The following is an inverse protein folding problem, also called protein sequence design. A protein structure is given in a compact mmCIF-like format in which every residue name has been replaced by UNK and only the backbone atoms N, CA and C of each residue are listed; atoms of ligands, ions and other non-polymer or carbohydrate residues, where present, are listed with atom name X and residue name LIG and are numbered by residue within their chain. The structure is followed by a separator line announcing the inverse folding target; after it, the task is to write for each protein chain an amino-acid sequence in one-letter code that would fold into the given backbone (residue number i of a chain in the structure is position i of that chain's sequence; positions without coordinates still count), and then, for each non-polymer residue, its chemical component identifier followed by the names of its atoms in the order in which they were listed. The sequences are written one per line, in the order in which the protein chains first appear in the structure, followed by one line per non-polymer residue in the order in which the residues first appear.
data_IF_474419547849
#
_entry.id   IF_474419547849
#
_cell.length_a   1.000
_cell.length_b   1.000
_cell.length_c   1.000
_cell.angle_alpha   90.00
_cell.angle_beta   90.00
_cell.angle_gamma   90.00
#
_symmetry.space_group_name_H-M   'P 1'
#
loop_
_entity.id
_entity.type
_entity.pdbx_description
1 polymer ?
#
# COMPACT_ATOMS: atom_id res chain seq x y z
N UNK A 1 4.41 1.11 -12.46
CA UNK A 1 2.97 1.24 -12.52
C UNK A 1 2.47 2.53 -11.58
N UNK A 2 3.34 2.74 -10.65
CA UNK A 2 2.77 3.70 -9.52
C UNK A 2 3.19 5.44 -10.20
N UNK A 3 4.13 5.48 -11.18
CA UNK A 3 4.60 6.69 -12.41
C UNK A 3 3.46 6.69 -13.01
N UNK A 4 3.18 5.25 -14.06
CA UNK A 4 1.71 5.11 -14.54
C UNK A 4 0.65 5.89 -14.14
N UNK A 5 0.29 5.58 -12.99
CA UNK A 5 -1.06 5.60 -12.68
C UNK A 5 -1.26 7.38 -12.18
N UNK A 6 0.45 7.76 -11.82
CA UNK A 6 0.11 9.27 -11.50
C UNK A 6 0.02 9.58 -12.45
N UNK A 7 0.92 9.79 -13.46
CA UNK A 7 0.53 10.54 -14.96
C UNK A 7 -1.02 10.27 -15.81
N UNK A 8 -1.29 9.35 -15.62
CA UNK A 8 -3.17 9.25 -15.94
C UNK A 8 -3.71 10.40 -15.50
N UNK A 9 -3.30 11.00 -14.15
CA UNK A 9 -4.16 11.77 -13.10
C UNK A 9 -3.57 13.13 -13.80
N UNK A 10 -1.92 13.36 -13.48
CA UNK A 10 -1.63 14.49 -14.73
C UNK A 10 -2.18 14.56 -15.52
N UNK A 11 -2.38 14.03 -16.50
CA UNK A 11 -2.88 14.33 -18.09
C UNK A 11 -4.71 14.83 -17.76
N UNK A 12 -5.41 13.94 -16.92
CA UNK A 12 -6.72 14.35 -16.67
C UNK A 12 -6.96 16.02 -16.35
N UNK A 13 -5.58 15.91 -15.38
CA UNK A 13 -5.49 17.91 -14.79
C UNK A 13 -5.48 18.63 -15.85
N UNK A 14 -5.10 18.65 -16.87
CA UNK A 14 -5.20 19.28 -18.38
C UNK A 14 -5.89 19.31 -19.12
N UNK A 15 -6.54 18.52 -18.85
CA UNK A 15 -7.88 18.50 -19.89
C UNK A 15 -8.62 20.07 -19.71
N UNK A 16 -9.32 19.68 -20.89
CA UNK A 16 -10.36 21.38 -20.81
C UNK A 16 -11.37 21.16 -19.93
N UNK A 17 -12.12 22.68 -19.60
CA UNK A 17 -12.39 23.17 -18.71
C UNK A 17 -13.21 24.04 -18.55
N UNK A 18 -13.67 24.63 -19.77
CA UNK A 18 -14.18 25.56 -20.47
C UNK A 18 -15.83 25.80 -20.30
N UNK A 19 -16.59 24.31 -20.53
CA UNK A 19 -17.73 24.66 -20.61
C UNK A 19 -18.18 22.87 -19.63
N UNK A 20 -19.23 22.98 -19.40
CA UNK A 20 -19.72 22.24 -18.50
C UNK A 20 -19.59 20.83 -18.88
N UNK A 21 -19.26 20.59 -19.86
CA UNK A 21 -19.44 19.59 -20.86
C UNK A 21 -17.63 18.94 -20.79
N UNK A 22 -17.20 19.77 -20.64
CA UNK A 22 -15.50 19.31 -20.52
C UNK A 22 -15.64 19.46 -18.93
N UNK A 23 -16.20 20.18 -18.06
CA UNK A 23 -15.55 19.98 -16.55
C UNK A 23 -15.93 18.34 -16.52
N UNK A 24 -17.23 18.06 -16.54
CA UNK A 24 -17.62 16.84 -16.42
C UNK A 24 -16.61 16.04 -16.81
N UNK A 25 -16.56 15.66 -17.91
CA UNK A 25 -15.52 15.04 -18.74
C UNK A 25 -14.46 14.99 -17.79
N UNK A 26 -13.98 16.19 -17.29
CA UNK A 26 -12.35 16.26 -16.76
C UNK A 26 -12.27 15.80 -15.40
N UNK A 27 -13.98 15.97 -14.69
CA UNK A 27 -14.27 15.34 -13.22
C UNK A 27 -14.06 13.72 -13.11
N UNK A 28 -14.42 13.16 -14.33
CA UNK A 28 -14.67 11.88 -14.41
C UNK A 28 -13.11 11.05 -14.26
N UNK A 29 -12.29 11.76 -15.47
CA UNK A 29 -10.87 11.33 -15.82
C UNK A 29 -10.39 11.37 -14.52
N UNK A 30 -10.15 12.70 -13.81
CA UNK A 30 -9.64 12.80 -13.03
C UNK A 30 -9.88 11.72 -11.68
N UNK A 31 -11.37 11.17 -11.11
CA UNK A 31 -11.51 9.85 -10.37
C UNK A 31 -10.72 8.99 -10.64
N UNK A 32 -11.35 8.79 -12.16
CA UNK A 32 -10.36 7.48 -12.64
C UNK A 32 -9.37 7.12 -12.68
N UNK A 33 -8.52 8.32 -12.45
CA UNK A 33 -6.99 7.93 -12.69
C UNK A 33 -6.88 8.22 -10.90
N UNK A 34 -7.37 8.74 -10.47
CA UNK A 34 -7.26 8.64 -8.73
C UNK A 34 -7.23 6.86 -8.13
N UNK A 35 -8.46 6.52 -9.01
CA UNK A 35 -9.03 5.27 -7.96
C UNK A 35 -7.52 4.11 -8.67
N UNK A 36 -7.04 4.24 -9.99
CA UNK A 36 -5.39 3.74 -10.41
C UNK A 36 -4.38 3.91 -9.22
N UNK A 37 -3.88 5.44 -9.00
CA UNK A 37 -3.68 5.61 -7.88
C UNK A 37 -3.51 5.22 -6.73
N UNK A 38 -4.68 5.29 -6.31
CA UNK A 38 -4.65 4.62 -4.60
C UNK A 38 -4.81 2.29 -5.07
N UNK A 39 -5.25 1.77 -6.08
CA UNK A 39 -5.15 0.47 -6.40
C UNK A 39 -3.58 -0.09 -6.41
N UNK A 40 -2.64 0.87 -7.10
CA UNK A 40 -1.23 0.58 -6.92
C UNK A 40 -0.62 0.47 -5.80
N UNK A 41 -0.86 1.32 -4.56
CA UNK A 41 -0.20 1.18 -3.30
C UNK A 41 -0.45 0.26 -2.61
N UNK A 42 -1.91 0.36 -2.63
CA UNK A 42 -2.77 -1.18 -1.78
C UNK A 42 -2.36 -2.22 -2.41
N UNK A 43 -2.17 -2.44 -3.68
CA UNK A 43 -1.66 -3.89 -4.43
C UNK A 43 0.01 -3.92 -3.60
N UNK A 44 0.76 -3.04 -3.53
CA UNK A 44 2.07 -3.07 -3.17
C UNK A 44 1.87 -3.41 -1.23
N UNK A 45 1.11 -3.25 -0.59
CA UNK A 45 0.74 -3.62 0.43
C UNK A 45 0.61 -4.92 0.60
N UNK A 46 -0.80 -5.78 0.01
CA UNK A 46 -0.64 -6.98 -0.54
C UNK A 46 0.60 -7.84 -0.70
N UNK A 47 1.13 -7.24 -1.14
CA UNK A 47 2.62 -8.21 -1.63
C UNK A 47 3.51 -8.06 -0.38
N UNK A 48 3.82 -6.80 0.04
CA UNK A 48 4.17 -6.83 1.26
C UNK A 48 3.92 -7.96 2.32
N UNK A 49 2.50 -7.76 2.30
CA UNK A 49 2.13 -8.64 3.54
C UNK A 49 2.22 -9.96 3.65
N UNK A 50 2.29 -10.64 2.02
CA UNK A 50 2.43 -12.05 1.69
C UNK A 50 3.73 -12.16 1.86
N UNK A 51 5.02 -11.35 1.65
CA UNK A 51 6.25 -11.54 1.87
C UNK A 51 6.55 -11.74 3.60
N UNK A 52 6.05 -10.91 3.95
CA UNK A 52 5.68 -11.03 5.69
C UNK A 52 5.52 -12.17 5.99
N UNK A 53 4.64 -12.49 5.33
CA UNK A 53 4.18 -14.19 5.99
C UNK A 53 5.04 -15.32 5.37
N UNK A 54 5.82 -15.26 4.29
CA UNK A 54 6.74 -15.91 4.38
C UNK A 54 7.78 -15.86 5.00
N UNK A 55 8.41 -14.79 5.37
CA UNK A 55 9.67 -14.32 6.07
C UNK A 55 9.04 -15.17 7.55
N UNK A 56 7.95 -14.81 7.92
CA UNK A 56 7.62 -15.73 9.32
C UNK A 56 7.78 -17.27 8.97
N UNK A 57 7.25 -17.95 8.49
CA UNK A 57 7.52 -19.16 7.70
C UNK A 57 8.87 -19.63 7.69
N UNK A 58 9.33 -18.88 7.61
CA UNK A 58 11.07 -18.73 7.38
C UNK A 58 12.15 -19.04 9.21
N UNK A 59 11.15 -18.91 10.41
CA UNK A 59 12.16 -18.77 11.42
C UNK A 59 12.07 -20.08 12.01
N UNK A 60 13.50 -20.26 12.04
CA UNK A 60 13.87 -21.58 12.93
C UNK A 60 13.91 -22.73 11.79
N UNK A 61 13.98 -22.29 10.76
CA UNK A 61 14.25 -23.11 9.22
C UNK A 61 15.48 -22.93 8.18
N UNK A 62 15.92 -21.54 9.01
CA UNK A 62 17.18 -21.13 8.23
C UNK A 62 18.73 -21.13 9.22
N UNK A 63 19.94 -20.85 8.30
CA UNK A 63 20.92 -21.10 8.96
C UNK A 63 20.83 -20.04 10.12
N UNK A 64 21.41 -20.32 11.21
CA UNK A 64 21.36 -19.10 12.41
C UNK A 64 22.07 -17.90 11.67
N UNK A 65 23.55 -17.89 10.73
CA UNK A 65 23.94 -17.14 10.13
C UNK A 65 22.77 -15.69 9.24
N UNK A 66 21.77 -16.54 9.14
CA UNK A 66 20.71 -15.73 8.26
C UNK A 66 19.51 -15.50 9.43
N UNK A 67 19.24 -15.46 10.69
CA UNK A 67 18.38 -14.99 11.53
C UNK A 67 18.35 -13.41 11.45
N UNK A 68 19.83 -12.83 11.48
CA UNK A 68 19.59 -11.21 11.40
C UNK A 68 18.97 -10.92 10.12
N UNK A 69 18.92 -11.24 8.88
CA UNK A 69 18.38 -11.22 7.65
C UNK A 69 16.50 -11.19 7.92
N UNK A 70 16.17 -12.21 8.57
CA UNK A 70 14.78 -12.31 8.47
C UNK A 70 14.41 -10.80 9.15
N UNK A 71 14.95 -10.44 10.26
CA UNK A 71 14.68 -9.18 11.27
C UNK A 71 14.76 -8.09 10.42
N UNK A 72 15.93 -7.77 9.41
CA UNK A 72 16.01 -6.29 8.73
C UNK A 72 14.66 -6.86 7.19
N UNK A 73 14.41 -8.27 7.16
CA UNK A 73 13.39 -8.03 6.13
C UNK A 73 11.90 -7.67 6.63
N UNK A 74 11.79 -8.45 8.10
CA UNK A 74 10.65 -7.75 8.87
C UNK A 74 10.50 -6.58 8.63
N UNK A 75 11.45 -5.49 9.25
CA UNK A 75 11.57 -3.90 9.18
C UNK A 75 11.19 -3.53 8.05
N UNK A 76 12.23 -3.56 7.12
CA UNK A 76 11.90 -3.55 5.57
C UNK A 76 10.45 -3.09 4.91
N UNK A 77 9.59 -4.55 5.30
CA UNK A 77 8.32 -4.84 5.23
C UNK A 77 7.56 -4.17 5.76
N UNK A 78 7.65 -3.99 6.98
CA UNK A 78 6.73 -2.64 7.79
C UNK A 78 6.92 -1.63 7.25
N UNK A 79 8.00 -1.03 6.83
CA UNK A 79 8.52 0.70 6.43
C UNK A 79 7.60 0.49 4.55
N UNK A 80 7.77 -0.26 3.95
CA UNK A 80 6.85 -0.54 2.54
C UNK A 80 5.43 -0.83 2.98
N UNK A 81 4.88 -1.71 3.97
CA UNK A 81 3.59 -1.79 3.87
C UNK A 81 2.98 0.04 4.88
N UNK A 82 2.99 0.65 5.87
CA UNK A 82 3.23 2.02 6.41
C UNK A 82 3.94 2.90 5.50
N UNK A 83 4.34 3.00 4.65
CA UNK A 83 4.90 3.80 3.53
C UNK A 83 3.55 3.76 2.33
N UNK A 84 3.34 2.53 2.21
CA UNK A 84 2.25 2.35 0.96
C UNK A 84 1.03 2.68 1.61
N UNK A 85 0.63 2.57 2.56
CA UNK A 85 -0.46 3.08 3.51
C UNK A 85 -0.97 4.34 3.51
N UNK A 86 0.09 5.07 3.49
CA UNK A 86 0.01 6.39 3.34
C UNK A 86 -0.24 7.40 2.49
N UNK A 87 -0.27 6.69 1.26
CA UNK A 87 -0.46 6.87 -0.32
C UNK A 87 -1.50 6.32 -0.44
N UNK A 88 -1.95 5.61 0.32
CA UNK A 88 -3.64 5.16 0.06
C UNK A 88 -4.45 5.57 0.57
N UNK A 89 -3.72 6.60 1.98
CA UNK A 89 -4.77 7.34 2.44
C UNK A 89 -5.09 8.50 1.54
N UNK A 90 -3.77 9.36 1.52
CA UNK A 90 -3.82 10.33 0.69
C UNK A 90 -4.51 10.44 -0.67
N UNK A 91 -4.82 9.26 -1.45
CA UNK A 91 -5.51 9.11 -2.76
C UNK A 91 -7.16 9.15 -2.58
N UNK A 92 -7.99 8.29 -1.33
CA UNK A 92 -8.63 7.64 -0.84
C UNK A 92 -9.50 9.21 -0.41
N UNK A 93 -8.85 10.20 0.13
CA UNK A 93 -9.42 11.42 0.48
C UNK A 93 -9.56 12.10 -0.78
N UNK A 94 -8.94 11.81 -2.16
CA UNK A 94 -9.73 12.32 -2.53
C UNK A 94 -10.78 11.85 -3.50
N UNK A 95 -11.05 10.98 -3.43
CA UNK A 95 -11.96 10.16 -4.15
C UNK A 95 -13.19 10.37 -3.71
N UNK A 96 -14.39 10.78 -4.64
CA UNK A 96 -15.97 11.29 -4.55
C UNK A 96 -16.86 10.21 -4.26
N UNK A 97 -16.43 8.65 -4.92
CA UNK A 97 -16.91 7.84 -4.20
C UNK A 97 -16.52 7.04 -2.77
N UNK A 98 -17.38 7.64 -2.03
CA UNK A 98 -16.79 7.32 -0.30
C UNK A 98 -17.04 5.84 -0.19
N UNK A 99 -18.18 5.00 -0.89
CA UNK A 99 -18.42 3.61 -0.53
C UNK A 99 -16.61 2.93 -0.66
N UNK A 100 -16.03 2.99 -2.20
CA UNK A 100 -14.98 2.81 -2.47
C UNK A 100 -13.48 3.76 -1.51
N UNK A 101 -13.65 4.74 -1.17
CA UNK A 101 -12.82 5.08 -0.01
C UNK A 101 -12.58 4.31 1.40
N UNK A 102 -14.15 3.98 1.29
CA UNK A 102 -14.63 3.51 2.77
C UNK A 102 -13.75 1.64 2.86
N UNK A 103 -14.33 1.22 1.89
CA UNK A 103 -13.48 -0.50 1.45
C UNK A 103 -12.09 -0.30 1.49
N UNK A 104 -11.57 0.59 0.73
CA UNK A 104 -10.33 0.79 0.88
C UNK A 104 -9.58 1.00 2.45
N UNK A 105 -9.78 1.87 2.88
CA UNK A 105 -9.81 2.28 4.64
C UNK A 105 -9.69 0.90 5.32
N UNK A 106 -10.94 0.24 5.13
CA UNK A 106 -11.43 -0.42 6.09
C UNK A 106 -10.50 -2.22 5.71
N UNK A 107 -10.22 -2.56 4.31
CA UNK A 107 -9.39 -3.46 4.15
C UNK A 107 -7.99 -3.15 4.25
N UNK A 108 -7.67 -1.97 3.93
CA UNK A 108 -5.75 -1.47 4.56
C UNK A 108 -5.66 -1.55 6.37
N UNK A 109 -6.71 -0.72 6.99
CA UNK A 109 -7.01 -1.22 8.39
C UNK A 109 -6.84 -2.56 8.97
N UNK A 110 -7.61 -3.63 8.27
CA UNK A 110 -7.48 -5.45 8.67
C UNK A 110 -6.04 -5.66 8.24
N UNK A 111 -5.28 -5.03 7.53
CA UNK A 111 -3.79 -6.07 6.87
C UNK A 111 -3.10 -5.13 7.91
N UNK A 112 -2.98 -3.74 8.03
CA UNK A 112 -2.08 -3.01 9.12
C UNK A 112 -2.50 -4.13 10.49
N UNK A 113 -3.11 -4.27 10.78
CA UNK A 113 -3.87 -5.08 12.18
C UNK A 113 -3.49 -6.72 12.43
N UNK A 114 -3.15 -7.03 11.34
CA UNK A 114 -2.13 -8.64 10.94
C UNK A 114 -1.01 -8.20 10.80
N UNK A 115 -0.40 -7.58 10.24
CA UNK A 115 0.98 -6.92 9.86
C UNK A 115 1.63 -6.78 10.61
N UNK A 116 1.36 -5.63 11.02
CA UNK A 116 2.10 -4.51 12.18
C UNK A 116 2.71 -5.76 13.44
N UNK A 117 1.58 -6.52 14.14
CA UNK A 117 1.93 -7.54 15.00
C UNK A 117 3.28 -8.77 15.06
N UNK A 118 2.78 -8.81 13.50
CA UNK A 118 3.75 -10.21 12.97
C UNK A 118 5.19 -9.66 12.91
N UNK A 119 5.21 -8.32 12.57
CA UNK A 119 6.50 -7.95 12.09
C UNK A 119 7.38 -7.49 13.50
N UNK A 120 6.48 -7.29 14.54
CA UNK A 120 7.15 -7.59 15.62
C UNK A 120 7.80 -8.48 16.26
N UNK A 121 6.50 -9.81 16.15
CA UNK A 121 7.17 -10.82 16.40
C UNK A 121 8.25 -11.87 15.90
N UNK A 122 8.41 -11.45 14.57
CA UNK A 122 9.53 -11.80 13.79
C UNK A 122 10.18 -11.16 13.99
N UNK A 123 10.45 -9.86 14.96
CA UNK A 123 11.89 -8.88 15.17
C UNK A 123 12.74 -9.47 16.32
N UNK A 124 11.13 -9.75 17.76
CA UNK A 124 11.68 -10.22 19.30
C UNK A 124 11.90 -11.87 18.70
N UNK A 125 11.82 -12.74 17.70
CA UNK A 125 11.91 -13.88 17.85
C UNK A 125 13.49 -13.74 17.17
N UNK A 126 13.92 -13.13 16.51
CA UNK A 126 15.47 -12.76 15.75
C UNK A 126 15.87 -12.46 16.92
N UNK A 127 15.54 -11.57 17.74
CA UNK A 127 16.70 -11.19 19.25
C UNK A 127 16.89 -11.91 20.22
N UNK A 128 15.95 -12.98 20.30
CA UNK A 128 16.06 -14.07 21.17
C UNK A 128 17.13 -14.99 20.63
N UNK A 129 16.98 -15.14 19.55
CA UNK A 129 18.15 -15.94 19.35
C UNK A 129 19.87 -15.00 19.10
N UNK A 130 20.22 -14.03 19.40
CA UNK A 130 21.09 -13.41 19.09
C UNK A 130 21.64 -13.46 20.67
#
# INVERSE_FOLDING_TARGET
RDTEAFNVVSAAFGMPKATDEEKAARSAAIQKGLEGCTATPFEMMELCCKALEMTHELLGKTNDSAASDLGVAALSLRAGIQGAWLNVLINIGSLKNKDLAADYKKKGEEMLAKALPLTDKIYENVLAQM
#
